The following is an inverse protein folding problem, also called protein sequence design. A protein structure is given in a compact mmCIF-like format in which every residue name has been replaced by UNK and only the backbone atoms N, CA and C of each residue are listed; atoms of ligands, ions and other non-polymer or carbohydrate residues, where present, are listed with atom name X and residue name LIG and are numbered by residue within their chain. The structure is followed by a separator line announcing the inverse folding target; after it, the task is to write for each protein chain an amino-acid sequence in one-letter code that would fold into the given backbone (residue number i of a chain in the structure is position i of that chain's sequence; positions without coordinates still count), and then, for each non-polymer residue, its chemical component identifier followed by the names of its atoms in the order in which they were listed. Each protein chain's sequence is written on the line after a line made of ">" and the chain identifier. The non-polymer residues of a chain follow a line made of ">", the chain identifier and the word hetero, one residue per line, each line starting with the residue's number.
data_IF_735884835113
#
_entry.id   IF_735884835113
#
_cell.length_a   1.000
_cell.length_b   1.000
_cell.length_c   1.000
_cell.angle_alpha   90.00
_cell.angle_beta   90.00
_cell.angle_gamma   90.00
#
_symmetry.space_group_name_H-M   'P 1'
#
loop_
_entity.id
_entity.type
_entity.pdbx_description
1 polymer ?
#
# COMPACT_ATOMS: atom_id res chain seq x y z
N UNK A 1 -23.46 -20.16 -35.50
CA UNK A 1 -22.64 -19.63 -34.11
C UNK A 1 -21.98 -20.93 -33.82
N UNK A 2 -21.00 -21.34 -33.56
CA UNK A 2 -20.97 -22.95 -32.70
C UNK A 2 -20.30 -22.71 -31.41
N UNK A 3 -20.99 -22.84 -30.11
CA UNK A 3 -20.40 -22.79 -29.10
C UNK A 3 -18.75 -23.53 -28.89
N UNK A 4 -18.33 -22.82 -27.78
CA UNK A 4 -17.09 -23.43 -27.15
C UNK A 4 -17.17 -24.28 -26.53
N UNK A 5 -16.08 -25.41 -27.01
CA UNK A 5 -16.31 -26.49 -26.51
C UNK A 5 -16.00 -26.67 -25.01
N UNK A 6 -16.78 -27.62 -24.17
CA UNK A 6 -16.41 -27.58 -22.61
C UNK A 6 -15.00 -27.14 -22.17
N UNK A 7 -13.85 -28.34 -23.04
CA UNK A 7 -12.80 -27.87 -22.55
C UNK A 7 -12.58 -26.66 -22.61
N UNK A 8 -12.79 -25.68 -23.82
CA UNK A 8 -12.37 -24.36 -24.48
C UNK A 8 -12.74 -23.33 -22.91
N UNK A 9 -13.70 -23.81 -22.26
CA UNK A 9 -14.88 -23.16 -21.19
C UNK A 9 -14.08 -23.08 -20.12
N UNK A 10 -13.49 -24.38 -19.31
CA UNK A 10 -12.62 -24.46 -18.55
C UNK A 10 -11.39 -23.56 -18.83
N UNK A 11 -10.69 -23.79 -19.78
CA UNK A 11 -9.67 -22.78 -20.23
C UNK A 11 -9.78 -21.36 -19.79
N UNK A 12 -10.53 -21.16 -20.55
CA UNK A 12 -11.23 -19.52 -20.42
C UNK A 12 -11.49 -19.21 -18.80
N UNK A 13 -12.42 -20.20 -17.82
CA UNK A 13 -12.33 -19.63 -16.87
C UNK A 13 -11.29 -19.81 -15.82
N UNK A 14 -10.14 -20.80 -15.89
CA UNK A 14 -9.13 -20.44 -15.45
C UNK A 14 -8.23 -19.92 -15.66
N UNK A 15 -8.20 -19.24 -16.68
CA UNK A 15 -7.36 -17.58 -17.03
C UNK A 15 -8.14 -16.93 -16.78
N UNK A 16 -9.22 -16.46 -16.69
CA UNK A 16 -10.04 -15.70 -15.07
C UNK A 16 -9.53 -15.52 -14.11
N UNK A 17 -9.09 -16.51 -13.56
CA UNK A 17 -9.04 -16.70 -12.12
C UNK A 17 -7.80 -16.15 -11.75
N UNK A 18 -6.96 -16.88 -13.17
CA UNK A 18 -5.62 -16.43 -13.16
C UNK A 18 -5.23 -14.80 -12.88
N UNK A 19 -5.81 -14.33 -14.08
CA UNK A 19 -6.38 -12.76 -14.50
C UNK A 19 -6.57 -11.93 -13.18
N UNK A 20 -7.51 -12.38 -12.37
CA UNK A 20 -8.37 -11.82 -10.88
C UNK A 20 -6.98 -11.99 -9.91
N UNK A 21 -6.57 -12.96 -9.60
CA UNK A 21 -5.37 -13.65 -8.42
C UNK A 21 -4.19 -12.69 -9.43
N UNK A 22 -4.02 -12.34 -10.63
CA UNK A 22 -2.79 -11.40 -10.64
C UNK A 22 -2.92 -9.95 -9.73
N UNK A 23 -4.53 -9.71 -10.38
CA UNK A 23 -4.94 -8.50 -10.15
C UNK A 23 -4.84 -8.11 -8.72
N UNK A 24 -5.31 -8.73 -7.61
CA UNK A 24 -5.22 -8.95 -6.48
C UNK A 24 -4.10 -9.07 -5.81
N UNK A 25 -2.78 -9.34 -6.24
CA UNK A 25 -1.68 -9.46 -5.92
C UNK A 25 -1.05 -8.16 -6.13
N UNK A 26 -1.24 -7.58 -7.82
CA UNK A 26 -1.06 -6.10 -7.82
C UNK A 26 -1.53 -5.27 -6.72
N UNK A 27 -2.94 -5.24 -6.36
CA UNK A 27 -3.47 -4.33 -5.50
C UNK A 27 -2.79 -5.13 -4.01
N UNK A 28 -2.64 -6.24 -4.02
CA UNK A 28 -1.87 -5.90 -2.22
C UNK A 28 -0.43 -5.80 -2.09
N UNK A 29 0.35 -5.64 -3.72
CA UNK A 29 1.53 -4.74 -3.22
C UNK A 29 1.91 -3.45 -3.20
N UNK A 30 0.26 -2.75 -3.72
CA UNK A 30 -0.36 -1.45 -3.82
C UNK A 30 -0.21 -1.53 -2.15
N UNK A 31 -1.22 -1.91 -1.46
CA UNK A 31 -1.49 -1.29 -0.28
C UNK A 31 -0.31 -1.65 0.74
N UNK A 32 0.44 -2.50 0.32
CA UNK A 32 1.60 -2.52 1.03
C UNK A 32 3.13 -1.06 0.51
N UNK A 33 2.72 -0.92 -0.21
CA UNK A 33 3.56 0.86 -1.01
C UNK A 33 2.87 1.58 -0.30
N UNK A 34 1.86 1.72 -0.33
CA UNK A 34 0.90 3.17 -0.20
C UNK A 34 1.03 3.63 1.28
N UNK A 35 0.94 1.98 1.96
CA UNK A 35 1.34 2.15 3.53
C UNK A 35 3.16 2.46 3.96
N UNK A 36 3.82 2.28 3.27
CA UNK A 36 5.28 3.02 3.41
C UNK A 36 4.85 4.43 3.09
N UNK A 37 4.14 5.46 2.14
CA UNK A 37 4.03 6.63 1.73
C UNK A 37 3.35 7.07 3.12
N UNK A 38 2.67 6.76 3.43
CA UNK A 38 1.24 6.66 4.87
C UNK A 38 2.50 6.75 6.10
N UNK A 39 3.23 6.22 6.20
CA UNK A 39 4.35 6.06 7.48
C UNK A 39 6.11 7.02 7.03
N UNK A 40 5.79 7.93 6.30
CA UNK A 40 6.66 9.18 5.69
C UNK A 40 5.70 10.27 6.40
N UNK A 41 4.87 10.35 6.28
CA UNK A 41 3.98 11.52 6.95
C UNK A 41 4.31 12.06 8.40
N UNK A 42 4.25 12.97 8.75
CA UNK A 42 5.22 13.42 9.81
C UNK A 42 6.15 13.39 10.51
N UNK A 43 6.89 12.77 9.24
CA UNK A 43 8.68 12.49 9.83
C UNK A 43 9.36 13.22 8.85
N UNK A 44 10.96 13.52 9.38
CA UNK A 44 11.49 14.15 8.66
C UNK A 44 11.83 14.09 6.85
N UNK A 45 11.28 12.81 6.41
CA UNK A 45 11.11 12.32 4.83
C UNK A 45 9.76 13.42 4.68
N UNK A 46 8.87 13.66 5.53
CA UNK A 46 7.33 14.63 5.03
C UNK A 46 7.68 15.77 4.51
N UNK A 47 7.05 15.98 3.43
CA UNK A 47 7.07 16.93 2.02
C UNK A 47 5.96 17.44 0.98
N UNK A 48 6.02 18.14 0.43
CA UNK A 48 4.94 18.41 -1.05
C UNK A 48 5.62 17.47 -1.81
N UNK A 49 6.25 16.36 -1.67
CA UNK A 49 6.35 15.76 -2.82
C UNK A 49 5.76 14.02 -2.42
N UNK A 50 5.82 13.85 -1.14
CA UNK A 50 5.28 12.92 -0.35
C UNK A 50 4.46 12.85 -0.48
N UNK A 51 3.12 14.25 -0.30
CA UNK A 51 2.01 14.78 0.06
C UNK A 51 1.39 13.94 -1.29
N UNK A 52 1.91 14.72 -2.51
CA UNK A 52 1.22 14.09 -3.60
C UNK A 52 1.36 13.24 -4.35
N UNK A 53 2.45 12.84 -4.05
CA UNK A 53 2.19 11.41 -4.23
C UNK A 53 1.56 10.23 -3.22
N UNK A 54 0.96 10.83 -2.39
CA UNK A 54 0.01 10.00 -1.31
C UNK A 54 -1.47 10.06 -1.92
N UNK A 55 -1.37 11.21 -2.51
CA UNK A 55 -2.66 11.58 -2.54
C UNK A 55 -2.52 11.08 -4.18
N UNK A 56 -2.28 10.58 -5.38
CA UNK A 56 -2.01 10.42 -6.47
C UNK A 56 -1.93 9.07 -6.52
N UNK A 57 -1.56 8.23 -5.60
CA UNK A 57 -1.88 6.74 -5.22
C UNK A 57 -3.00 6.77 -4.58
N UNK A 58 -3.61 7.76 -3.40
CA UNK A 58 -5.25 7.13 -3.06
C UNK A 58 -6.28 7.04 -4.19
N UNK A 59 -5.76 7.65 -5.34
CA UNK A 59 -6.70 7.93 -6.59
C UNK A 59 -6.37 6.32 -7.11
N UNK A 60 -5.60 5.92 -7.28
CA UNK A 60 -4.41 5.20 -8.58
C UNK A 60 -4.67 3.66 -7.75
N UNK A 61 -5.12 3.96 -6.23
CA UNK A 61 -5.38 2.72 -5.39
C UNK A 61 -6.77 2.46 -5.62
N UNK A 62 -7.91 3.55 -5.72
CA UNK A 62 -9.19 2.93 -5.94
C UNK A 62 -9.56 3.06 -7.34
N UNK A 63 -8.83 3.24 -8.28
CA UNK A 63 -9.22 2.93 -9.36
C UNK A 63 -8.71 1.43 -9.76
N UNK A 64 -7.69 0.83 -9.36
CA UNK A 64 -7.39 -0.32 -9.14
C UNK A 64 -8.12 -1.41 -8.40
N UNK A 65 -8.87 -1.08 -7.20
CA UNK A 65 -9.96 -1.88 -6.53
C UNK A 65 -10.98 -2.14 -7.33
N UNK A 66 -11.95 -0.69 -7.97
CA UNK A 66 -12.56 -0.37 -8.98
C UNK A 66 -12.70 -1.37 -9.82
N UNK A 67 -11.53 -1.62 -10.46
CA UNK A 67 -11.08 -2.74 -11.61
C UNK A 67 -11.30 -4.08 -11.35
N UNK A 68 -10.68 -4.27 -10.27
CA UNK A 68 -10.49 -5.58 -9.74
C UNK A 68 -11.71 -6.23 -8.97
N UNK A 69 -12.87 -5.51 -8.75
CA UNK A 69 -14.04 -4.98 -8.00
C UNK A 69 -14.97 -5.88 -9.53
N UNK A 70 -15.00 -4.69 -10.07
CA UNK A 70 -15.98 -5.12 -11.14
C UNK A 70 -15.85 -6.71 -12.36
N UNK A 71 -14.43 -6.67 -11.87
CA UNK A 71 -13.59 -7.93 -12.77
C UNK A 71 -14.17 -9.62 -11.63
N UNK A 72 -14.29 -8.87 -10.51
CA UNK A 72 -14.52 -10.20 -9.76
C UNK A 72 -16.12 -10.69 -9.86
N UNK A 73 -17.06 -9.24 -10.32
CA UNK A 73 -18.22 -9.38 -10.01
C UNK A 73 -18.93 -9.54 -11.34
N UNK A 74 -18.45 -9.86 -12.36
CA UNK A 74 -18.50 -10.41 -13.84
C UNK A 74 -18.43 -12.00 -13.40
N UNK A 75 -17.37 -12.29 -12.80
CA UNK A 75 -17.20 -13.99 -12.74
C UNK A 75 -17.67 -14.33 -11.73
N UNK A 76 -18.30 -13.98 -10.81
CA UNK A 76 -19.00 -14.41 -9.65
C UNK A 76 -20.45 -14.16 -9.68
N UNK A 77 -21.03 -12.94 -10.50
CA UNK A 77 -22.50 -12.84 -11.27
C UNK A 77 -22.90 -13.90 -12.09
N UNK A 78 -22.20 -14.37 -12.97
CA UNK A 78 -22.66 -14.99 -14.51
C UNK A 78 -23.40 -16.74 -14.11
N UNK A 79 -24.36 -16.58 -14.84
CA UNK A 79 -25.63 -16.75 -14.56
C UNK A 79 -25.28 -18.34 -15.11
N UNK A 80 -24.99 -19.64 -14.54
CA UNK A 80 -25.20 -20.90 -14.73
C UNK A 80 -24.15 -21.75 -14.03
N UNK A 81 -24.21 -22.73 -13.86
CA UNK A 81 -23.11 -24.08 -13.20
C UNK A 81 -22.39 -24.45 -14.71
N UNK A 82 -21.44 -23.57 -15.44
CA UNK A 82 -20.44 -23.22 -16.41
C UNK A 82 -19.59 -23.44 -15.80
N UNK A 83 -19.09 -22.57 -14.66
CA UNK A 83 -17.58 -22.91 -13.57
C UNK A 83 -17.71 -24.07 -13.22
N UNK A 84 -16.72 -24.72 -13.17
CA UNK A 84 -16.05 -25.88 -11.97
C UNK A 84 -16.39 -25.90 -11.27
N UNK A 85 -16.92 -26.23 -9.93
CA UNK A 85 -16.58 -25.71 -8.70
C UNK A 85 -15.52 -25.17 -8.23
N UNK A 86 -14.09 -25.64 -8.18
CA UNK A 86 -13.30 -25.42 -8.17
C UNK A 86 -12.58 -23.92 -8.29
N UNK A 87 -13.22 -23.87 -9.42
CA UNK A 87 -12.80 -22.50 -9.80
C UNK A 87 -13.79 -21.08 -9.07
N UNK A 88 -14.96 -21.59 -9.31
CA UNK A 88 -15.94 -21.14 -8.44
C UNK A 88 -15.62 -20.48 -6.99
N UNK A 89 -14.72 -21.83 -6.11
CA UNK A 89 -14.20 -21.51 -4.87
C UNK A 89 -12.79 -20.48 -4.58
N UNK A 90 -12.18 -20.73 -6.01
CA UNK A 90 -10.40 -20.00 -5.66
C UNK A 90 -11.26 -18.07 -6.33
N UNK A 91 -12.39 -18.17 -7.02
CA UNK A 91 -13.27 -16.73 -7.25
C UNK A 91 -13.71 -16.05 -6.01
N UNK A 92 -14.04 -17.20 -5.15
CA UNK A 92 -15.07 -16.31 -3.82
C UNK A 92 -13.76 -16.02 -2.71
N UNK A 93 -12.98 -17.45 -3.23
CA UNK A 93 -11.15 -16.95 -1.73
C UNK A 93 -10.51 -15.38 -2.59
N UNK A 94 -10.19 -15.16 -3.51
CA UNK A 94 -9.83 -14.14 -4.08
C UNK A 94 -10.73 -12.89 -3.56
N UNK A 95 -12.40 -12.68 -3.37
CA UNK A 95 -12.88 -12.01 -3.00
C UNK A 95 -12.72 -11.79 -1.60
N UNK A 96 -12.95 -12.78 -0.84
CA UNK A 96 -12.64 -12.68 0.53
C UNK A 96 -11.51 -11.62 0.56
N UNK A 97 -9.79 -12.54 0.18
CA UNK A 97 -8.91 -11.75 0.18
C UNK A 97 -8.91 -10.60 -0.23
N UNK A 98 -9.12 -9.89 -1.17
CA UNK A 98 -9.80 -8.50 -1.87
C UNK A 98 -10.49 -7.82 -0.51
N UNK A 99 -11.60 -7.81 -0.39
CA UNK A 99 -12.51 -7.11 1.03
C UNK A 99 -11.17 -7.25 1.99
N UNK A 100 -10.49 -8.12 2.57
CA UNK A 100 -9.69 -7.65 3.00
C UNK A 100 -8.13 -6.69 3.29
N UNK A 101 -7.99 -6.95 1.46
CA UNK A 101 -6.52 -5.55 0.94
C UNK A 101 -7.30 -4.01 1.33
N UNK A 102 -8.83 -3.96 1.10
CA UNK A 102 -9.33 -2.77 1.03
C UNK A 102 -9.67 -2.58 2.40
N UNK A 103 -10.01 -3.07 3.19
CA UNK A 103 -10.26 -2.59 4.36
C UNK A 103 -8.98 -2.09 5.13
N UNK A 104 -7.48 -2.84 4.85
CA UNK A 104 -6.42 -2.09 5.22
C UNK A 104 -6.11 -0.86 4.04
N UNK A 105 -6.46 -1.15 3.41
CA UNK A 105 -6.01 0.60 2.18
C UNK A 105 -6.84 1.80 2.46
N UNK A 106 -8.32 1.40 3.09
CA UNK A 106 -9.38 2.41 3.62
C UNK A 106 -8.86 2.81 5.12
N UNK A 107 -8.29 2.01 6.06
CA UNK A 107 -7.85 2.36 7.18
C UNK A 107 -6.17 3.51 7.15
N UNK A 108 -5.21 2.72 5.91
CA UNK A 108 -4.38 3.35 5.55
C UNK A 108 -4.52 4.66 4.97
N UNK A 109 -5.65 4.96 4.04
CA UNK A 109 -6.10 6.35 3.47
C UNK A 109 -7.00 7.45 4.63
N UNK A 110 -7.57 6.81 5.93
CA UNK A 110 -7.87 7.70 6.93
C UNK A 110 -6.49 7.98 7.70
N UNK A 111 -5.56 7.40 8.08
CA UNK A 111 -4.45 7.67 8.91
C UNK A 111 -4.00 8.55 8.08
N UNK A 112 -3.56 8.65 6.65
CA UNK A 112 -3.04 9.69 5.69
C UNK A 112 -3.86 11.03 5.71
N UNK A 113 -5.06 10.86 6.05
CA UNK A 113 -6.00 12.21 6.27
C UNK A 113 -5.66 12.63 7.56
N UNK A 114 -5.90 11.59 8.73
CA UNK A 114 -5.57 12.21 9.93
C UNK A 114 -3.89 12.67 10.03
N UNK A 115 -3.18 12.11 9.59
CA UNK A 115 -1.79 12.94 9.96
C UNK A 115 -1.22 14.28 8.83
N UNK A 116 -2.52 14.45 7.66
CA UNK A 116 -2.31 15.60 7.22
C UNK A 116 -2.53 16.47 7.70
N UNK A 117 -3.88 16.14 8.50
CA UNK A 117 -4.47 17.22 9.09
C UNK A 117 -3.50 17.90 10.90
N UNK A 118 -2.77 17.14 11.23
CA UNK A 118 -1.85 16.84 12.67
C UNK A 118 -1.02 17.89 11.93
N UNK A 119 -0.30 17.20 10.62
CA UNK A 119 1.10 17.89 10.35
C UNK A 119 1.47 18.91 8.78
N UNK A 120 0.23 19.81 9.38
CA UNK A 120 0.00 20.83 7.91
C UNK A 120 1.07 20.82 7.21
N UNK A 121 1.20 21.22 5.90
CA UNK A 121 2.49 21.68 5.46
C UNK A 121 2.55 23.28 5.63
N UNK A 122 3.40 24.47 5.04
CA UNK A 122 3.38 25.47 5.06
C UNK A 122 2.82 26.08 3.56
N UNK A 123 1.67 26.87 3.27
CA UNK A 123 1.28 27.21 2.51
C UNK A 123 2.47 28.20 1.55
N UNK A 124 3.10 28.17 0.40
CA UNK A 124 4.11 29.26 -0.14
C UNK A 124 3.48 30.55 -0.19
N UNK A 125 2.03 30.74 -0.23
CA UNK A 125 1.34 31.82 0.01
C UNK A 125 1.57 32.78 1.35
N UNK A 126 1.34 31.69 2.41
CA UNK A 126 1.05 32.14 3.58
C UNK A 126 2.52 32.81 4.19
N UNK A 127 2.91 33.82 4.36
CA UNK A 127 4.23 35.13 4.51
C UNK A 127 4.54 34.31 6.23
N UNK A 128 4.37 32.71 6.59
CA UNK A 128 4.81 31.90 7.84
C UNK A 128 6.02 32.03 7.74
N UNK A 129 6.96 33.60 8.46
CA UNK A 129 8.34 33.18 9.00
C UNK A 129 8.85 32.07 8.88
N UNK A 130 9.77 31.57 8.67
CA UNK A 130 10.26 30.23 8.69
C UNK A 130 10.95 30.31 10.56
N UNK A 131 10.75 30.03 11.55
CA UNK A 131 11.23 30.08 12.53
C UNK A 131 13.09 29.49 12.33
N UNK A 132 13.54 30.79 12.17
CA UNK A 132 15.46 30.09 12.01
C UNK A 132 15.71 29.68 13.24
N UNK A 133 15.78 27.94 13.47
CA UNK A 133 16.29 27.56 14.18
C UNK A 133 17.68 27.53 13.81
N UNK A 134 18.65 28.14 14.66
CA UNK A 134 19.72 28.80 14.55
C UNK A 134 21.01 27.93 14.49
N UNK A 135 20.65 26.20 13.78
CA UNK A 135 21.40 25.30 12.88
C UNK A 135 22.25 26.02 11.74
N UNK A 136 22.80 26.97 11.95
CA UNK A 136 23.85 27.52 11.06
C UNK A 136 24.96 26.22 10.86
N UNK A 137 24.59 25.55 9.92
CA UNK A 137 25.42 24.81 9.56
C UNK A 137 26.63 24.94 9.00
N UNK A 138 27.48 25.13 10.05
CA UNK A 138 29.27 25.85 9.40
C UNK A 138 29.99 25.00 8.38
N UNK A 139 29.24 24.89 7.21
CA UNK A 139 29.85 24.34 6.31
C UNK A 139 30.63 25.65 5.54
N UNK A 140 31.76 25.36 4.97
CA UNK A 140 32.38 26.43 4.14
C UNK A 140 32.14 27.51 3.42
N UNK A 141 32.12 28.70 3.75
CA UNK A 141 31.54 29.99 2.48
C UNK A 141 31.22 29.57 1.16
N UNK A 142 30.07 29.69 0.71
CA UNK A 142 29.68 30.29 -0.37
C UNK A 142 28.32 29.63 -0.97
N UNK A 143 27.75 29.09 -0.34
CA UNK A 143 26.17 28.17 -0.71
C UNK A 143 25.00 29.22 0.25
N UNK A 144 24.74 30.20 -0.49
CA UNK A 144 23.02 30.57 -0.27
C UNK A 144 22.41 29.79 -1.18
N UNK A 145 21.64 29.26 0.04
CA UNK A 145 20.66 28.40 -0.68
C UNK A 145 19.51 29.35 -0.85
N UNK A 146 19.49 29.97 -2.59
CA UNK A 146 18.44 30.96 -3.40
C UNK A 146 18.06 29.40 -3.36
N UNK A 147 16.88 29.55 -3.02
CA UNK A 147 15.46 28.73 -3.41
C UNK A 147 15.31 28.72 -4.96
N UNK A 148 14.87 27.93 -5.70
CA UNK A 148 14.41 28.34 -7.55
C UNK A 148 13.25 28.94 -6.81
N UNK A 149 12.33 29.94 -7.16
CA UNK A 149 11.48 29.89 -7.63
C UNK A 149 10.30 29.30 -8.31
N UNK A 150 10.34 28.37 -8.11
CA UNK A 150 9.49 27.40 -9.17
C UNK A 150 8.01 27.60 -9.07
N UNK A 151 7.06 27.89 -9.89
CA UNK A 151 5.66 28.33 -9.57
C UNK A 151 5.35 27.31 -9.53
N UNK A 152 5.08 26.13 -8.36
CA UNK A 152 4.48 25.01 -8.36
C UNK A 152 3.01 25.33 -7.72
N UNK A 153 1.86 25.30 -8.68
CA UNK A 153 0.22 25.56 -8.18
C UNK A 153 0.13 25.41 -7.08
N UNK A 154 -0.79 25.90 -6.67
CA UNK A 154 -1.23 26.00 -5.10
C UNK A 154 -2.35 25.18 -4.61
N UNK A 155 -2.14 23.88 -4.43
CA UNK A 155 -3.07 22.91 -3.76
C UNK A 155 -2.76 22.32 -2.39
N UNK A 156 -2.34 22.75 -1.81
CA UNK A 156 -1.52 23.00 -0.30
C UNK A 156 -3.28 22.35 0.53
N UNK A 157 -3.62 23.32 0.38
CA UNK A 157 -5.46 23.64 0.76
C UNK A 157 -6.06 22.33 0.69
N UNK A 158 -6.32 21.53 -0.35
CA UNK A 158 -7.24 20.69 -0.89
C UNK A 158 -6.48 18.92 -0.85
N UNK A 159 -5.73 19.04 -0.58
CA UNK A 159 -4.99 17.67 -0.04
C UNK A 159 -5.62 16.85 0.94
N UNK A 160 -5.57 17.27 1.91
CA UNK A 160 -6.84 16.61 2.81
C UNK A 160 -8.14 15.95 2.58
N UNK A 161 -8.50 16.97 1.70
CA UNK A 161 -9.91 16.34 1.25
C UNK A 161 -10.12 15.82 0.25
N UNK A 162 -9.28 15.39 -0.64
CA UNK A 162 -9.18 14.74 -1.45
C UNK A 162 -8.88 13.23 -1.26
N UNK A 163 -8.55 13.20 -0.06
CA UNK A 163 -7.71 11.88 0.42
C UNK A 163 -9.16 11.08 0.92
N UNK A 164 -9.73 12.34 1.64
CA UNK A 164 -11.29 12.30 2.70
C UNK A 164 -11.82 11.87 1.52
N UNK A 165 -12.52 11.78 0.17
CA UNK A 165 -13.69 11.55 -1.15
C UNK A 165 -12.99 10.61 -1.07
N UNK A 166 -11.56 10.14 -1.12
CA UNK A 166 -11.07 8.57 -1.89
C UNK A 166 -11.38 7.67 -0.97
N UNK A 167 -11.45 7.69 0.25
CA UNK A 167 -11.66 6.76 1.85
C UNK A 167 -13.38 6.94 1.51
N UNK A 168 -13.88 7.93 1.02
CA UNK A 168 -15.70 7.89 1.02
C UNK A 168 -16.11 7.01 0.40
N UNK A 169 -15.28 6.70 -0.78
CA UNK A 169 -15.90 6.39 -2.11
C UNK A 169 -15.58 4.87 -1.79
N UNK A 170 -14.12 4.71 -0.82
CA UNK A 170 -13.63 3.17 -0.78
C UNK A 170 -14.46 2.47 -0.17
N UNK A 171 -15.47 3.25 1.32
CA UNK A 171 -15.66 2.77 1.68
C UNK A 171 -17.03 2.46 1.26
N UNK A 172 -17.98 3.40 0.19
CA UNK A 172 -19.15 2.85 -0.28
C UNK A 172 -18.87 1.61 -1.64
N UNK A 173 -17.90 1.65 -1.65
CA UNK A 173 -17.26 0.36 -2.60
C UNK A 173 -17.34 -0.97 -1.59
N UNK A 174 -17.14 -0.69 -0.59
CA UNK A 174 -16.65 -1.80 -0.11
C UNK A 174 -18.13 -2.30 0.57
N UNK A 175 -19.32 -1.13 1.18
CA UNK A 175 -19.71 -2.18 1.41
C UNK A 175 -20.86 -2.59 0.55
N UNK A 176 -20.63 -1.69 -0.98
CA UNK A 176 -21.26 -2.70 -2.26
C UNK A 176 -21.30 -4.14 -2.46
N UNK A 177 -19.62 -4.32 -2.30
CA UNK A 177 -19.17 -5.50 -1.98
C UNK A 177 -19.61 -5.96 -1.48
N UNK A 178 -19.61 -6.17 -0.06
CA UNK A 178 -20.17 -7.09 1.23
C UNK A 178 -21.79 -7.42 0.79
N UNK A 179 -22.37 -6.75 0.21
CA UNK A 179 -24.16 -6.76 -0.03
C UNK A 179 -24.12 -7.48 -1.43
N UNK A 180 -23.62 -7.60 -2.42
CA UNK A 180 -23.86 -8.21 -3.66
C UNK A 180 -22.90 -9.46 -4.04
N UNK A 181 -22.26 -9.94 -2.77
CA UNK A 181 -21.91 -11.94 -3.06
C UNK A 181 -21.96 -11.99 -1.24
N UNK A 182 -22.30 -13.28 -1.15
CA UNK A 182 -23.68 -13.72 0.34
C UNK A 182 -22.13 -14.66 0.04
N UNK A 183 -20.79 -14.63 0.17
CA UNK A 183 -19.71 -15.59 0.60
C UNK A 183 -19.15 -15.17 2.22
N UNK A 184 -19.87 -16.19 2.91
CA UNK A 184 -19.24 -16.01 4.51
C UNK A 184 -17.73 -16.26 4.46
N UNK A 185 -16.82 -15.66 5.12
CA UNK A 185 -15.90 -15.19 5.43
C UNK A 185 -14.84 -16.59 5.47
N UNK A 186 -16.25 -17.17 6.53
CA UNK A 186 -15.66 -19.27 7.05
C UNK A 186 -15.94 -20.26 6.24
N UNK A 187 -16.02 -19.91 5.07
CA UNK A 187 -16.53 -20.70 3.83
C UNK A 187 -15.34 -21.15 3.00
N UNK A 188 -14.17 -20.27 3.49
CA UNK A 188 -13.00 -20.19 2.42
C UNK A 188 -11.82 -21.24 3.45
N UNK A 189 -11.73 -22.43 2.38
CA UNK A 189 -10.76 -23.30 3.11
C UNK A 189 -9.28 -22.64 3.04
N UNK A 190 -8.48 -22.68 3.98
CA UNK A 190 -7.16 -22.83 4.14
C UNK A 190 -6.16 -23.98 2.67
N UNK A 191 -6.02 -22.91 1.49
CA UNK A 191 -5.26 -24.01 1.07
C UNK A 191 -3.67 -23.59 1.47
N UNK A 192 -3.25 -24.69 2.35
CA UNK A 192 -1.45 -24.06 2.45
C UNK A 192 -1.37 -24.85 1.20
N UNK A 193 -0.34 -23.79 0.82
CA UNK A 193 0.26 -24.19 -0.76
C UNK A 193 1.80 -25.20 -0.44
N UNK A 194 1.09 -26.56 -1.34
CA UNK A 194 1.88 -27.41 -1.25
C UNK A 194 3.64 -27.25 -0.69
N UNK A 195 3.60 -28.14 0.41
CA UNK A 195 5.46 -27.38 0.85
C UNK A 195 6.25 -28.09 -0.50
N UNK A 196 5.82 -28.80 -1.01
CA UNK A 196 6.94 -29.62 -1.99
C UNK A 196 7.82 -28.66 -2.78
N UNK A 197 7.26 -28.07 -3.05
CA UNK A 197 7.71 -26.78 -4.41
C UNK A 197 9.30 -26.11 -3.62
N UNK A 198 9.44 -26.75 -2.29
CA UNK A 198 10.57 -25.68 -1.68
C UNK A 198 12.02 -26.60 -1.76
N UNK A 199 11.70 -27.99 -1.67
CA UNK A 199 12.72 -29.13 -2.17
C UNK A 199 13.38 -29.78 -3.30
N UNK A 200 13.75 -28.84 -3.69
CA UNK A 200 14.53 -29.74 -5.05
C UNK A 200 15.18 -28.06 -5.59
N UNK A 201 15.95 -27.37 -4.51
CA UNK A 201 17.58 -27.37 -5.10
C UNK A 201 18.74 -27.68 -4.55
N UNK A 202 19.57 -28.05 -4.99
CA UNK A 202 20.91 -28.95 -4.33
C UNK A 202 21.57 -28.24 -3.90
N UNK A 203 22.13 -28.84 -2.35
CA UNK A 203 23.32 -28.54 -1.26
C UNK A 203 24.35 -27.75 -2.29
N UNK A 204 24.82 -27.17 -2.56
CA UNK A 204 26.30 -26.39 -2.47
C UNK A 204 27.00 -25.37 -1.31
N UNK A 205 27.87 -25.98 -0.53
CA UNK A 205 28.64 -25.67 0.73
C UNK A 205 29.32 -24.09 -0.39
N UNK A 206 29.03 -23.61 1.30
CA UNK A 206 30.15 -22.98 1.99
C UNK A 206 30.22 -22.31 2.79
N UNK A 207 30.49 -22.83 4.21
CA UNK A 207 30.01 -22.36 5.95
C UNK A 207 30.38 -20.58 5.68
N UNK A 208 30.28 -19.29 5.91
CA UNK A 208 30.37 -18.39 6.87
C UNK A 208 29.40 -18.10 7.27
N UNK A 209 29.81 -17.79 8.97
CA UNK A 209 29.05 -17.02 9.50
C UNK A 209 28.96 -15.44 9.64
N UNK A 210 27.45 -14.81 9.98
CA UNK A 210 27.71 -13.62 9.89
C UNK A 210 28.07 -13.42 11.74
N UNK A 211 29.20 -12.53 11.78
CA UNK A 211 29.69 -12.31 13.11
C UNK A 211 28.58 -11.00 13.59
N UNK A 212 27.96 -10.94 14.35
CA UNK A 212 27.12 -9.49 15.09
C UNK A 212 28.31 -8.68 15.24
N UNK A 213 28.35 -7.71 14.64
CA UNK A 213 28.82 -6.53 15.06
C UNK A 213 27.85 -5.63 15.75
N UNK A 214 28.09 -5.71 17.11
CA UNK A 214 27.31 -5.08 18.26
C UNK A 214 28.96 -4.05 18.33
N UNK A 215 28.77 -2.64 17.76
CA UNK A 215 29.74 -1.56 18.33
C UNK A 215 29.60 -1.19 19.51
N UNK A 216 30.67 -1.55 20.21
CA UNK A 216 31.18 -1.34 21.71
C UNK A 216 31.70 0.03 21.58
N UNK A 217 31.18 0.98 22.94
CA UNK A 217 31.20 2.68 22.87
C UNK A 217 33.21 2.77 23.21
N UNK A 218 33.69 3.38 23.23
CA UNK A 218 35.47 3.89 23.56
C UNK A 218 35.13 4.42 25.06
N UNK A 219 34.83 3.60 26.03
CA UNK A 219 35.26 3.98 27.31
C UNK A 219 37.05 4.15 27.29
N UNK A 220 36.98 5.98 28.00
CA UNK A 220 37.73 6.06 29.38
C UNK A 220 38.22 7.61 29.05
N UNK A 221 37.09 8.60 29.96
CA UNK A 221 38.29 9.26 30.87
C UNK A 221 37.83 9.44 32.50
N UNK A 222 38.27 8.35 33.22
CA UNK A 222 38.58 8.76 34.52
C UNK A 222 38.49 9.79 35.05
N UNK A 223 37.58 10.85 35.51
CA UNK A 223 37.92 10.83 37.30
C UNK A 223 37.00 11.90 38.07
N UNK A 224 37.00 11.07 39.16
CA UNK A 224 36.61 11.94 40.59
C UNK A 224 35.11 12.55 40.61
N UNK A 225 34.46 11.62 41.40
CA UNK A 225 32.83 12.39 42.48
C UNK A 225 33.95 13.05 43.54
N UNK A 226 33.44 14.36 43.61
CA UNK A 226 33.28 14.60 45.21
C UNK A 226 31.68 15.05 45.49
N UNK A 227 30.64 14.73 46.20
CA UNK A 227 30.32 14.89 47.14
C UNK A 227 29.92 16.21 48.00
N UNK A 228 29.03 16.86 47.94
CA UNK A 228 28.42 18.27 48.73
C UNK A 228 27.45 19.18 48.46
#
# INVERSE_FOLDING_TARGET
>A
MRGAGPGERAREAREAVAECRAAYEALNRFTASYRQLVLGVGSSADGRRLRRALEESGRRGFELSLGLRNQLLAELTEPGGRQEEEVKMELERIWVLCLSALEIFLQDLGRAHDLSRIFPLPSPTSGTQLVNTGVISFGPKGWSLRRPSGKTSERAGELPEELAQWGQRLEEMLLEMETKVNVPVWSVEATVGDPEALEHSPESSAGRSPRGCCARGPDRLQSHCIVA
#
